data_IF_258416199501
#
_entry.id   IF_258416199501
#
_cell.length_a   1.000
_cell.length_b   1.000
_cell.length_c   1.000
_cell.angle_alpha   90.00
_cell.angle_beta   90.00
_cell.angle_gamma   90.00
#
_symmetry.space_group_name_H-M   'P 1'
#
loop_
_entity.id
_entity.type
_entity.pdbx_description
1 polymer ?
#
# COMPACT_ATOMS: atom_id res chain seq x y z
N UNK A 1 20.06 20.58 0.56
CA UNK A 1 18.71 20.06 0.46
C UNK A 1 18.65 20.38 -1.06
N UNK A 2 17.79 19.58 -1.39
CA UNK A 2 17.32 19.01 -3.07
C UNK A 2 16.58 19.80 -3.64
N UNK A 3 16.16 20.33 -4.94
CA UNK A 3 15.32 21.14 -5.55
C UNK A 3 13.72 20.57 -5.28
N UNK A 4 13.86 19.06 -5.57
CA UNK A 4 12.28 18.42 -5.21
C UNK A 4 11.83 18.75 -3.86
N UNK A 5 12.89 18.39 -3.09
CA UNK A 5 12.34 18.51 -1.25
C UNK A 5 11.98 19.98 -1.11
N UNK A 6 12.55 21.00 -1.43
CA UNK A 6 12.64 22.23 -1.62
C UNK A 6 10.78 22.43 -1.89
N UNK A 7 10.66 22.21 -3.35
CA UNK A 7 9.27 22.38 -3.83
C UNK A 7 8.41 22.06 -2.84
N UNK A 8 8.65 20.34 -2.69
CA UNK A 8 7.65 19.64 -1.78
C UNK A 8 7.36 20.71 -0.47
N UNK A 9 8.18 20.74 0.20
CA UNK A 9 7.83 21.74 1.31
C UNK A 9 7.08 23.24 0.99
N UNK A 10 7.95 24.00 -0.03
CA UNK A 10 7.07 24.97 -0.08
C UNK A 10 5.77 25.02 -0.71
N UNK A 11 5.40 23.62 -1.11
CA UNK A 11 3.83 23.18 -1.24
C UNK A 11 2.57 23.33 -0.65
N UNK A 12 3.59 22.34 0.75
CA UNK A 12 2.81 21.60 1.81
C UNK A 12 3.15 22.78 2.95
N UNK A 13 3.85 24.53 2.94
CA UNK A 13 3.84 25.47 3.68
C UNK A 13 3.39 26.52 2.58
N UNK A 14 1.78 26.08 2.14
CA UNK A 14 1.17 27.31 0.80
C UNK A 14 2.13 28.38 0.31
N UNK A 15 3.54 27.93 0.22
CA UNK A 15 3.83 28.81 -0.75
C UNK A 15 4.26 28.48 -2.02
N UNK A 16 4.30 29.60 -3.34
CA UNK A 16 4.30 29.25 -4.21
C UNK A 16 5.37 28.56 -4.61
N UNK A 17 5.57 27.44 -5.16
CA UNK A 17 6.79 26.27 -5.60
C UNK A 17 7.29 27.16 -6.99
N UNK A 18 8.59 26.57 -7.67
CA UNK A 18 8.95 27.10 -8.85
C UNK A 18 8.65 25.92 -10.03
N UNK A 19 7.82 25.22 -9.38
CA UNK A 19 6.54 24.24 -10.68
C UNK A 19 5.90 23.17 -9.66
N UNK A 20 5.18 22.94 -9.83
CA UNK A 20 3.98 21.87 -9.19
C UNK A 20 4.60 20.65 -9.60
N UNK A 21 4.18 20.44 -8.07
CA UNK A 21 4.75 18.99 -7.44
C UNK A 21 3.81 18.04 -8.23
N UNK A 22 4.83 16.88 -8.97
CA UNK A 22 4.56 15.83 -9.07
C UNK A 22 4.71 14.37 -8.56
N UNK A 23 3.77 13.55 -8.04
CA UNK A 23 3.55 12.38 -7.47
C UNK A 23 3.27 11.65 -8.83
N UNK A 24 4.15 10.07 -8.74
CA UNK A 24 3.38 8.94 -9.83
C UNK A 24 4.31 8.01 -8.38
N UNK A 25 3.43 7.12 -7.97
CA UNK A 25 3.94 6.08 -7.31
C UNK A 25 4.52 5.84 -6.03
N UNK A 26 4.57 7.32 -5.18
CA UNK A 26 4.80 7.27 -3.72
C UNK A 26 3.95 6.88 -2.76
N UNK A 27 2.55 6.43 -3.26
CA UNK A 27 1.24 5.97 -2.57
C UNK A 27 0.28 4.93 -3.25
N UNK A 28 -0.20 4.20 -2.70
CA UNK A 28 -1.01 3.44 -3.43
C UNK A 28 -2.37 3.97 -3.90
N UNK A 29 -2.39 5.24 -3.78
CA UNK A 29 -3.51 6.35 -4.48
C UNK A 29 -2.99 7.02 -5.56
N UNK A 30 -1.58 7.22 -5.80
CA UNK A 30 -0.31 7.59 -6.78
C UNK A 30 -0.28 6.80 -7.50
N UNK A 31 -0.17 5.25 -7.68
CA UNK A 31 0.25 4.23 -8.41
C UNK A 31 -0.40 3.92 -9.44
N UNK A 32 0.30 3.40 -10.79
CA UNK A 32 -0.24 2.95 -11.67
C UNK A 32 -0.54 1.47 -11.92
N UNK A 33 -1.77 0.72 -12.80
CA UNK A 33 -1.79 -0.32 -12.86
C UNK A 33 -0.96 -0.84 -13.23
N UNK A 34 -0.11 -2.13 -13.29
CA UNK A 34 0.66 -2.77 -14.18
C UNK A 34 0.22 -3.30 -15.27
N UNK A 35 -0.59 -3.25 -15.76
CA UNK A 35 -1.57 -3.26 -17.29
C UNK A 35 -1.40 -2.00 -18.00
N UNK A 36 -1.54 -1.12 -16.92
CA UNK A 36 -1.48 0.35 -17.76
C UNK A 36 0.37 0.71 -17.91
N UNK A 37 0.66 0.49 -16.74
CA UNK A 37 2.19 0.66 -16.99
C UNK A 37 3.26 0.04 -18.17
N UNK A 38 2.73 -1.67 -18.25
CA UNK A 38 3.69 -2.41 -18.99
C UNK A 38 3.12 -1.64 -20.58
N UNK A 39 1.70 -1.22 -20.99
CA UNK A 39 1.49 -0.56 -22.06
C UNK A 39 2.25 0.98 -22.07
N UNK A 40 2.10 1.71 -21.22
CA UNK A 40 2.93 3.02 -21.20
C UNK A 40 4.81 2.59 -21.49
N UNK A 41 5.08 1.74 -20.97
CA UNK A 41 6.59 1.60 -21.50
C UNK A 41 6.22 0.75 -22.63
N UNK A 42 5.55 0.03 -23.44
CA UNK A 42 5.77 -0.49 -24.73
C UNK A 42 5.69 1.20 -25.48
N UNK A 43 4.55 1.84 -25.50
CA UNK A 43 4.12 3.06 -25.85
C UNK A 43 5.63 4.13 -26.13
N UNK A 44 6.08 3.92 -24.98
CA UNK A 44 7.38 5.23 -24.94
C UNK A 44 8.74 4.13 -25.32
N UNK A 45 9.13 2.98 -26.25
CA UNK A 45 9.77 2.64 -26.03
C UNK A 45 10.68 2.14 -25.42
N UNK A 46 10.98 1.75 -23.71
CA UNK A 46 10.83 1.49 -22.99
C UNK A 46 10.95 -0.46 -22.62
N UNK A 47 12.26 -0.93 -23.10
CA UNK A 47 12.58 -2.29 -23.16
C UNK A 47 13.40 -2.72 -22.23
N UNK A 48 13.86 -1.49 -20.88
CA UNK A 48 14.18 -2.00 -19.81
C UNK A 48 13.74 -2.49 -18.75
N UNK A 49 14.10 -3.17 -17.88
CA UNK A 49 13.29 -3.41 -16.15
C UNK A 49 12.01 -4.56 -16.93
N UNK A 50 11.70 -4.92 -15.71
CA UNK A 50 10.22 -5.45 -15.44
C UNK A 50 9.21 -5.01 -14.56
N UNK A 51 8.12 -5.11 -15.26
CA UNK A 51 6.39 -4.56 -14.67
C UNK A 51 6.27 -5.28 -13.49
N UNK A 52 7.23 -4.67 -12.22
CA UNK A 52 7.02 -5.46 -11.28
C UNK A 52 5.76 -4.85 -10.07
N UNK A 53 5.23 -5.78 -9.54
CA UNK A 53 3.71 -5.26 -9.01
C UNK A 53 3.91 -5.12 -7.31
N UNK A 54 4.04 -4.24 -6.69
CA UNK A 54 4.29 -3.82 -5.41
C UNK A 54 3.06 -3.52 -4.47
N UNK A 55 2.14 -3.73 -4.48
CA UNK A 55 0.75 -3.98 -4.62
C UNK A 55 0.36 -4.55 -5.25
N UNK A 56 -0.46 -5.76 -4.74
CA UNK A 56 -0.53 -7.37 -4.99
C UNK A 56 -2.20 -7.29 -5.08
N UNK A 57 -2.71 -6.03 -4.23
CA UNK A 57 -4.51 -5.94 -4.51
C UNK A 57 -4.71 -5.48 -5.17
N UNK A 58 -4.18 -4.07 -5.13
CA UNK A 58 -4.46 -3.09 -6.54
C UNK A 58 -3.98 -3.78 -7.46
N UNK A 59 -2.84 -4.40 -7.86
CA UNK A 59 -2.23 -4.88 -8.97
C UNK A 59 -1.26 -3.71 -9.33
N UNK A 60 -0.55 -3.21 -8.53
CA UNK A 60 0.17 -1.40 -8.96
C UNK A 60 1.35 -2.02 -9.15
N UNK A 61 2.26 -1.40 -10.06
CA UNK A 61 3.42 -1.55 -10.80
C UNK A 61 4.31 -0.75 -9.85
N UNK A 62 5.35 -0.60 -9.66
CA UNK A 62 6.19 -0.04 -9.07
C UNK A 62 6.97 0.84 -10.27
N UNK A 63 7.00 1.73 -10.20
CA UNK A 63 7.55 2.92 -11.19
C UNK A 63 9.09 2.88 -11.12
N UNK A 64 10.04 2.56 -12.61
CA UNK A 64 10.96 2.66 -12.89
C UNK A 64 11.62 4.11 -12.57
N UNK A 65 13.24 3.82 -12.25
CA UNK A 65 13.62 5.74 -11.90
C UNK A 65 13.49 6.54 -13.72
N UNK A 66 13.74 5.71 -14.23
CA UNK A 66 13.97 6.00 -15.89
C UNK A 66 12.71 6.99 -16.23
N UNK A 67 11.53 6.36 -15.85
CA UNK A 67 10.46 7.06 -15.84
C UNK A 67 9.94 8.24 -15.01
N UNK A 68 11.02 7.82 -13.66
CA UNK A 68 9.88 8.78 -12.33
C UNK A 68 11.12 10.07 -12.62
N UNK A 69 12.45 9.84 -13.65
CA UNK A 69 12.98 11.20 -14.04
C UNK A 69 12.71 11.68 -15.45
N UNK A 70 11.48 11.15 -16.32
CA UNK A 70 11.42 11.84 -17.70
C UNK A 70 10.03 12.58 -17.30
N UNK A 71 9.50 11.51 -16.01
CA UNK A 71 7.97 12.53 -15.85
C UNK A 71 8.48 13.49 -14.85
N UNK A 72 9.98 14.45 -14.32
CA UNK A 72 10.38 14.83 -13.37
C UNK A 72 9.20 14.99 -11.83
N UNK A 73 9.39 13.20 -11.73
CA UNK A 73 8.43 13.12 -10.28
C UNK A 73 9.10 13.79 -8.95
N UNK A 74 8.64 14.43 -8.34
CA UNK A 74 9.33 15.36 -7.13
C UNK A 74 9.56 14.03 -5.91
N UNK A 75 8.74 12.78 -5.62
CA UNK A 75 8.38 12.52 -4.45
C UNK A 75 8.90 11.11 -4.77
N UNK A 76 9.12 10.43 -3.54
CA UNK A 76 9.50 8.97 -3.66
C UNK A 76 8.94 7.89 -2.36
N UNK A 77 8.28 6.85 -2.66
CA UNK A 77 7.88 6.12 -1.06
C UNK A 77 9.22 5.96 -0.59
N UNK A 78 9.22 5.74 0.78
CA UNK A 78 10.63 5.81 1.27
C UNK A 78 10.92 4.58 1.53
N UNK A 79 10.10 3.14 1.53
CA UNK A 79 10.75 1.47 1.05
C UNK A 79 10.60 1.33 -0.10
N UNK A 80 11.32 2.04 -0.66
CA UNK A 80 11.30 1.96 -2.53
C UNK A 80 12.55 0.87 -2.87
N UNK A 81 13.83 1.45 -2.16
CA UNK A 81 14.77 0.58 -1.82
C UNK A 81 14.70 -0.78 -1.36
N UNK A 82 14.41 -1.24 -0.88
CA UNK A 82 14.01 -2.46 -0.01
C UNK A 82 13.59 -3.38 -1.45
N UNK A 83 13.72 -4.67 -1.29
CA UNK A 83 13.08 -5.99 -2.19
C UNK A 83 13.68 -6.13 -3.56
N UNK A 84 14.62 -5.02 -3.97
CA UNK A 84 14.43 -4.80 -5.11
C UNK A 84 15.22 -6.22 -6.27
N UNK A 85 15.98 -7.10 -5.23
CA UNK A 85 16.56 -8.25 -6.02
C UNK A 85 15.81 -8.95 -6.85
N UNK A 86 16.10 -9.50 -8.01
CA UNK A 86 15.55 -10.35 -8.74
C UNK A 86 14.74 -11.78 -8.45
N UNK A 87 15.28 -12.06 -7.33
CA UNK A 87 14.91 -13.43 -6.77
C UNK A 87 13.64 -13.28 -5.87
N UNK A 88 13.36 -12.00 -5.12
CA UNK A 88 12.20 -11.32 -4.25
C UNK A 88 11.01 -11.68 -5.85
N UNK A 89 11.40 -11.53 -6.75
CA UNK A 89 9.85 -11.70 -7.43
C UNK A 89 9.72 -13.16 -8.72
N UNK A 90 8.46 -13.55 -9.31
CA UNK A 90 8.54 -14.61 -10.47
C UNK A 90 7.58 -14.05 -11.32
N UNK A 91 7.59 -14.33 -12.30
CA UNK A 91 6.71 -14.24 -13.79
C UNK A 91 5.31 -14.65 -13.35
N UNK A 92 4.42 -13.41 -14.23
CA UNK A 92 2.93 -14.26 -13.98
C UNK A 92 2.20 -13.25 -15.30
N UNK A 93 1.54 -14.14 -16.28
CA UNK A 93 1.07 -13.26 -17.15
C UNK A 93 -0.31 -13.58 -16.93
N UNK A 94 -1.28 -12.02 -16.91
CA UNK A 94 -2.11 -11.29 -16.67
C UNK A 94 -3.35 -12.19 -17.85
N UNK A 95 -4.30 -12.05 -17.13
CA UNK A 95 -5.69 -12.73 -18.12
C UNK A 95 -5.74 -12.08 -19.64
N UNK A 96 -5.24 -11.18 -19.83
CA UNK A 96 -5.45 -10.14 -21.06
C UNK A 96 -4.01 -9.99 -21.67
N UNK A 97 -2.68 -11.12 -21.12
CA UNK A 97 -1.49 -11.34 -21.88
C UNK A 97 -0.59 -10.38 -21.55
N UNK A 98 -0.57 -9.30 -20.72
CA UNK A 98 0.14 -8.96 -19.72
C UNK A 98 0.84 -9.74 -19.07
N UNK A 99 2.48 -9.48 -19.23
CA UNK A 99 3.41 -9.82 -18.38
C UNK A 99 3.68 -9.38 -17.12
N UNK A 100 3.86 -9.33 -16.32
CA UNK A 100 4.25 -8.88 -14.98
C UNK A 100 5.14 -9.49 -14.07
N UNK A 101 5.61 -9.41 -12.96
CA UNK A 101 5.80 -9.94 -11.72
C UNK A 101 5.69 -9.90 -10.22
N UNK A 102 4.97 -11.02 -9.89
CA UNK A 102 4.63 -10.70 -8.46
C UNK A 102 5.69 -11.12 -7.12
N UNK A 103 5.58 -10.62 -6.06
CA UNK A 103 6.12 -10.87 -4.95
C UNK A 103 6.09 -12.31 -4.62
N UNK A 104 7.44 -13.00 -4.57
CA UNK A 104 7.51 -14.09 -4.19
C UNK A 104 6.34 -15.01 -2.61
N UNK A 105 6.14 -13.67 -1.54
CA UNK A 105 5.10 -13.82 -1.04
C UNK A 105 4.01 -13.89 -1.33
N UNK A 106 3.69 -13.50 -2.07
CA UNK A 106 1.92 -13.40 -3.01
C UNK A 106 2.05 -14.60 -4.00
N UNK A 107 1.58 -15.61 -3.00
CA UNK A 107 0.94 -16.95 -3.75
C UNK A 107 -0.53 -17.36 -4.56
N UNK A 108 -1.32 -16.74 -4.59
CA UNK A 108 -2.93 -17.21 -5.15
C UNK A 108 -3.01 -18.48 -5.27
N UNK A 109 -3.83 -19.07 -5.01
CA UNK A 109 -4.54 -19.80 -5.56
C UNK A 109 -5.49 -20.10 -6.67
N UNK A 110 -5.29 -20.52 -7.78
CA UNK A 110 -5.61 -20.60 -9.06
C UNK A 110 -7.24 -21.40 -8.91
N UNK A 111 -8.24 -21.19 -9.25
CA UNK A 111 -9.58 -21.86 -9.03
C UNK A 111 -9.47 -22.45 -10.81
N UNK A 112 -10.24 -23.34 -10.68
CA UNK A 112 -10.56 -24.33 -11.79
C UNK A 112 -11.41 -23.19 -13.15
N UNK A 113 -12.42 -22.17 -12.65
CA UNK A 113 -12.68 -21.40 -13.65
C UNK A 113 -11.89 -19.64 -14.06
N UNK A 114 -10.73 -20.31 -13.30
CA UNK A 114 -9.28 -19.08 -13.65
C UNK A 114 -9.11 -18.30 -12.48
N UNK A 115 -10.15 -17.82 -11.93
CA UNK A 115 -9.79 -16.78 -11.08
C UNK A 115 -9.27 -17.48 -10.11
N UNK A 116 -8.53 -16.43 -9.26
CA UNK A 116 -7.69 -16.63 -7.72
C UNK A 116 -7.79 -16.26 -6.77
N UNK A 117 -7.46 -16.55 -5.46
CA UNK A 117 -8.05 -16.47 -4.01
C UNK A 117 -6.41 -16.00 -3.33
N UNK A 118 -6.66 -15.20 -2.67
CA UNK A 118 -6.04 -15.00 -1.66
C UNK A 118 -5.56 -15.23 -0.76
N UNK A 119 -4.94 -16.14 0.08
CA UNK A 119 -5.20 -16.96 1.18
C UNK A 119 -4.53 -16.16 2.86
N UNK A 120 -5.32 -16.06 3.55
CA UNK A 120 -4.65 -16.10 5.31
C UNK A 120 -3.53 -17.19 5.69
N UNK A 121 -2.86 -16.81 6.47
CA UNK A 121 -2.13 -18.27 7.34
C UNK A 121 -2.61 -19.61 7.24
N UNK A 122 -4.13 -19.34 7.06
CA UNK A 122 -5.11 -20.22 7.52
C UNK A 122 -5.65 -21.37 6.68
N UNK A 123 -5.36 -20.64 5.20
CA UNK A 123 -5.90 -20.93 3.92
C UNK A 123 -7.14 -20.54 3.69
N UNK A 124 -7.56 -19.56 4.19
CA UNK A 124 -9.16 -19.30 3.88
C UNK A 124 -8.74 -18.07 3.23
N UNK A 125 -9.98 -18.31 2.33
CA UNK A 125 -9.89 -17.17 1.23
C UNK A 125 -10.13 -15.86 1.38
N UNK A 126 -9.57 -14.68 1.87
CA UNK A 126 -10.14 -13.88 2.56
C UNK A 126 -9.78 -12.72 0.83
N UNK A 127 -9.07 -13.05 -0.56
CA UNK A 127 -9.23 -11.56 -1.22
C UNK A 127 -9.67 -12.72 -2.19
N UNK A 128 -10.56 -12.23 -3.93
CA UNK A 128 -10.39 -13.05 -4.96
C UNK A 128 -10.29 -11.65 -6.33
N UNK A 129 -9.62 -12.27 -7.26
CA UNK A 129 -9.36 -11.89 -8.28
C UNK A 129 -9.96 -12.63 -9.43
N UNK A 130 -11.06 -12.14 -9.88
CA UNK A 130 -12.22 -12.88 -11.15
C UNK A 130 -11.26 -13.27 -12.39
N UNK A 131 -11.38 -13.97 -12.77
CA UNK A 131 -10.00 -14.88 -14.33
C UNK A 131 -10.34 -13.87 -14.92
N UNK A 132 -11.18 -12.57 -15.38
CA UNK A 132 -10.24 -11.68 -16.17
C UNK A 132 -10.55 -10.27 -15.37
N UNK A 133 -10.58 -10.54 -13.95
CA UNK A 133 -10.34 -9.50 -13.14
C UNK A 133 -8.75 -8.38 -13.07
N UNK A 134 -9.03 -7.47 -12.70
CA UNK A 134 -7.71 -6.65 -12.59
C UNK A 134 -6.82 -6.25 -11.40
N UNK A 135 -7.54 -6.31 -10.56
CA UNK A 135 -7.48 -6.62 -8.89
C UNK A 135 -8.16 -7.37 -8.22
N UNK A 136 -7.52 -7.68 -6.54
CA UNK A 136 -8.30 -8.39 -6.11
C UNK A 136 -9.51 -8.00 -4.88
N UNK A 137 -10.67 -8.40 -4.82
CA UNK A 137 -11.47 -8.17 -3.81
C UNK A 137 -12.30 -9.07 -2.64
N UNK A 138 -11.86 -7.91 -1.69
CA UNK A 138 -12.04 -8.82 -0.55
C UNK A 138 -13.33 -9.58 -0.70
N UNK A 139 -13.47 -11.03 -0.33
CA UNK A 139 -13.99 -12.10 0.26
C UNK A 139 -14.46 -12.17 1.40
N UNK A 140 -14.06 -11.69 2.44
CA UNK A 140 -13.72 -12.51 3.85
C UNK A 140 -14.01 -11.08 5.08
N UNK A 141 -14.90 -10.77 6.08
CA UNK A 141 -14.99 -10.16 6.53
C UNK A 141 -15.24 -10.54 8.51
N UNK A 142 -14.09 -10.19 8.88
CA UNK A 142 -14.31 -10.92 10.57
C UNK A 142 -15.08 -10.96 11.85
N UNK A 143 -15.88 -9.18 11.66
CA UNK A 143 -16.97 -8.92 12.44
C UNK A 143 -18.65 -8.59 11.66
N UNK A 144 -18.69 -9.33 10.02
CA UNK A 144 -19.82 -9.70 9.90
C UNK A 144 -21.14 -9.92 10.44
N UNK A 145 -20.36 -10.46 11.55
CA UNK A 145 -21.95 -11.17 12.21
C UNK A 145 -21.89 -10.34 13.85
N UNK A 146 -21.07 -9.77 13.81
CA UNK A 146 -21.39 -8.14 15.37
C UNK A 146 -19.48 -8.47 15.70
N UNK A 147 -19.63 -7.28 16.43
CA UNK A 147 -18.23 -7.16 16.85
C UNK A 147 -17.73 -8.06 18.09
N UNK A 148 -17.14 -8.04 18.31
CA UNK A 148 -16.40 -9.37 19.47
C UNK A 148 -16.76 -8.72 20.67
N UNK A 149 -16.63 -9.32 21.82
CA UNK A 149 -16.86 -8.64 23.37
C UNK A 149 -15.58 -7.41 24.25
N UNK A 150 -14.40 -8.02 22.78
CA UNK A 150 -13.17 -7.39 23.27
C UNK A 150 -12.47 -7.66 22.22
N UNK A 151 -11.36 -6.16 21.90
CA UNK A 151 -10.97 -6.04 20.77
C UNK A 151 -9.15 -6.71 21.19
N UNK A 152 -8.90 -7.22 21.96
CA UNK A 152 -7.49 -7.86 22.21
C UNK A 152 -6.81 -9.09 21.23
N UNK A 153 -7.91 -9.36 20.20
CA UNK A 153 -7.55 -10.03 18.79
C UNK A 153 -7.98 -8.97 17.82
N UNK A 154 -7.74 -8.10 18.06
CA UNK A 154 -7.77 -7.25 16.71
C UNK A 154 -6.89 -7.71 15.88
N UNK A 155 -5.60 -7.30 15.87
CA UNK A 155 -4.54 -8.19 15.17
C UNK A 155 -4.49 -9.60 14.19
N UNK A 156 -4.85 -10.16 14.64
CA UNK A 156 -5.34 -11.44 14.30
C UNK A 156 -7.01 -11.40 13.59
N UNK A 157 -8.28 -10.19 13.69
CA UNK A 157 -8.83 -10.35 12.93
C UNK A 157 -8.50 -9.36 11.46
N UNK A 158 -7.51 -8.25 11.62
CA UNK A 158 -6.72 -7.55 10.75
C UNK A 158 -5.92 -8.22 9.22
N UNK A 159 -5.68 -9.34 10.27
CA UNK A 159 -4.53 -10.66 9.63
C UNK A 159 -5.05 -11.31 8.98
N UNK A 160 -6.85 -10.81 8.79
CA UNK A 160 -7.81 -12.14 7.90
C UNK A 160 -8.44 -10.88 6.94
N UNK A 161 -7.65 -9.98 6.69
CA UNK A 161 -8.22 -8.97 5.65
C UNK A 161 -7.11 -8.71 4.56
N UNK A 162 -7.31 -8.85 3.17
CA UNK A 162 -6.46 -8.62 2.34
C UNK A 162 -5.33 -7.50 2.37
N UNK A 163 -6.24 -6.28 2.98
CA UNK A 163 -4.93 -5.20 3.23
C UNK A 163 -3.64 -5.45 4.76
N UNK A 164 -4.36 -6.03 5.43
CA UNK A 164 -3.47 -6.64 6.65
C UNK A 164 -2.33 -7.35 6.31
N UNK A 165 -3.24 -8.51 5.45
CA UNK A 165 -2.11 -10.14 5.42
C UNK A 165 -1.05 -9.75 4.54
N UNK A 166 -1.41 -8.68 3.35
CA UNK A 166 -0.76 -8.36 2.02
C UNK A 166 -0.28 -6.61 1.93
N UNK A 167 0.09 -6.46 2.79
CA UNK A 167 0.69 -5.04 2.39
C UNK A 167 1.04 -4.51 2.03
N UNK A 168 1.04 -3.09 1.45
CA UNK A 168 2.49 -2.76 0.15
C UNK A 168 3.38 -2.48 0.61
N UNK A 169 4.35 -3.23 -0.24
CA UNK A 169 6.42 -2.67 -0.04
C UNK A 169 6.36 -1.06 1.00
N UNK A 170 6.75 -1.22 1.58
CA UNK A 170 7.84 -1.84 2.16
C UNK A 170 7.72 -2.91 3.76
N UNK A 171 6.02 -2.56 3.93
CA UNK A 171 5.50 -3.21 5.32
C UNK A 171 5.35 -4.35 5.56
N UNK A 172 5.22 -5.30 4.30
CA UNK A 172 5.36 -6.54 4.67
C UNK A 172 6.69 -7.01 5.19
N UNK A 173 6.91 -6.68 5.36
CA UNK A 173 8.18 -7.11 5.88
C UNK A 173 8.68 -6.13 7.08
N UNK A 174 7.68 -5.59 8.18
CA UNK A 174 7.67 -5.29 9.35
C UNK A 174 7.79 -5.86 9.96
N UNK A 175 7.96 -7.14 10.46
CA UNK A 175 7.60 -8.28 11.32
C UNK A 175 8.95 -8.71 11.38
N UNK A 176 9.95 -8.18 10.74
CA UNK A 176 11.22 -8.73 11.09
C UNK A 176 12.07 -7.77 11.87
N UNK A 177 13.03 -8.60 12.03
CA UNK A 177 14.13 -8.17 13.23
C UNK A 177 14.82 -7.25 12.78
N UNK A 178 15.47 -7.14 11.30
CA UNK A 178 16.20 -5.94 10.65
C UNK A 178 15.31 -5.23 10.01
N UNK A 179 14.11 -4.86 9.75
CA UNK A 179 12.92 -4.53 9.08
C UNK A 179 13.46 -3.17 8.93
N UNK A 180 13.44 -2.24 10.12
CA UNK A 180 13.72 -1.13 10.75
C UNK A 180 15.10 -0.41 10.38
N UNK A 181 16.13 -0.89 10.35
CA UNK A 181 17.71 -0.59 9.74
C UNK A 181 17.64 -0.78 8.74
N UNK A 182 17.44 -1.46 7.77
CA UNK A 182 17.25 -1.86 6.31
C UNK A 182 15.81 -0.55 5.68
N UNK A 183 15.18 -0.07 6.61
CA UNK A 183 14.54 0.88 6.03
C UNK A 183 15.18 1.71 5.84
N UNK A 184 15.55 2.33 7.09
CA UNK A 184 16.52 3.68 7.92
C UNK A 184 17.55 3.73 6.11
N UNK A 185 18.38 2.65 6.55
CA UNK A 185 19.28 2.71 5.76
C UNK A 185 19.22 2.90 3.87
N UNK A 186 17.90 2.52 4.11
CA UNK A 186 17.70 2.72 2.12
C UNK A 186 16.77 3.92 2.02
N UNK A 187 15.89 4.30 2.94
CA UNK A 187 15.57 5.79 2.98
C UNK A 187 17.26 7.11 3.11
N UNK A 188 18.01 6.51 3.67
CA UNK A 188 19.43 7.62 3.69
C UNK A 188 19.91 7.52 2.02
N UNK A 189 20.08 6.01 1.68
CA UNK A 189 20.67 6.02 0.19
C UNK A 189 19.42 6.69 -1.08
N UNK A 190 18.48 6.23 -0.62
CA UNK A 190 17.36 6.82 -1.62
C UNK A 190 17.40 8.43 -1.82
N UNK A 191 17.62 9.19 -0.13
CA UNK A 191 17.87 10.53 -0.31
C UNK A 191 19.16 11.01 -1.13
N UNK A 192 20.47 10.78 -0.98
CA UNK A 192 21.06 10.61 -0.88
C UNK A 192 21.59 10.86 -2.45
N UNK A 193 20.68 9.44 -3.36
CA UNK A 193 20.73 9.50 -5.04
C UNK A 193 20.09 10.32 -5.57
N UNK A 194 18.48 10.59 -5.07
CA UNK A 194 17.64 10.98 -5.78
C UNK A 194 17.44 12.17 -5.72
N UNK A 195 17.66 13.01 -4.22
CA UNK A 195 17.00 14.34 -3.96
C UNK A 195 15.62 14.58 -3.55
N UNK A 196 14.89 13.53 -3.87
CA UNK A 196 13.60 13.10 -3.87
C UNK A 196 13.06 13.65 -2.49
N UNK A 197 11.79 13.82 -2.13
CA UNK A 197 11.12 13.99 -1.00
C UNK A 197 10.53 12.56 -0.72
N UNK A 198 10.58 12.53 0.35
CA UNK A 198 10.62 10.59 1.15
C UNK A 198 9.09 11.10 1.62
N UNK A 199 7.84 9.76 0.88
CA UNK A 199 6.84 9.75 1.65
C UNK A 199 6.74 8.35 2.52
N UNK A 200 6.50 8.30 3.69
CA UNK A 200 6.10 7.31 4.71
C UNK A 200 5.10 7.48 4.70
N UNK A 201 4.21 6.23 3.73
CA UNK A 201 2.61 6.15 4.34
C UNK A 201 2.37 5.13 5.04
N UNK A 202 1.85 5.06 6.16
CA UNK A 202 1.93 4.20 7.17
C UNK A 202 0.27 4.08 7.76
N UNK A 203 -0.71 4.35 6.80
CA UNK A 203 -1.93 3.85 6.72
C UNK A 203 -2.71 4.76 7.99
N UNK A 204 -3.13 4.22 8.97
CA UNK A 204 -3.77 4.72 10.02
C UNK A 204 -5.23 4.73 9.79
N UNK A 205 -5.69 4.33 8.85
CA UNK A 205 -7.13 4.19 8.23
C UNK A 205 -8.18 3.93 9.14
N UNK A 206 -8.94 4.46 9.84
CA UNK A 206 -9.97 4.47 11.25
C UNK A 206 -11.41 3.66 10.26
N UNK A 207 -11.99 4.49 9.31
CA UNK A 207 -13.25 4.04 8.46
C UNK A 207 -12.74 2.97 7.69
N UNK A 208 -12.15 3.14 6.83
CA UNK A 208 -11.58 1.40 5.90
C UNK A 208 -11.54 0.25 6.80
N UNK A 209 -10.90 0.18 7.70
CA UNK A 209 -10.92 -0.71 8.39
C UNK A 209 -12.25 -0.80 9.11
N UNK A 210 -12.88 -0.52 9.30
CA UNK A 210 -14.30 -0.31 9.67
C UNK A 210 -14.80 -1.27 8.79
N UNK A 211 -14.88 -0.49 7.65
CA UNK A 211 -15.65 -1.42 6.22
C UNK A 211 -15.09 -2.67 6.03
N UNK A 212 -13.38 -2.67 6.05
CA UNK A 212 -13.07 -4.31 5.81
C UNK A 212 -12.89 -5.14 7.05
N UNK A 213 -13.28 -4.55 8.27
CA UNK A 213 -13.43 -5.49 9.48
C UNK A 213 -15.45 -6.10 9.30
N UNK A 214 -16.12 -5.22 9.50
CA UNK A 214 -17.45 -5.01 9.49
C UNK A 214 -18.10 -4.85 7.88
N UNK A 215 -17.74 -5.43 7.42
CA UNK A 215 -18.23 -4.81 5.73
C UNK A 215 -18.69 -3.28 5.32
N UNK A 216 -18.83 -2.68 4.63
CA UNK A 216 -18.96 -1.80 4.24
C UNK A 216 -20.50 -1.21 4.87
N UNK A 217 -21.35 -1.90 4.01
CA UNK A 217 -22.99 -1.37 4.43
C UNK A 217 -23.35 -1.73 5.71
N UNK A 218 -22.79 -2.75 6.11
CA UNK A 218 -22.79 -2.40 8.22
C UNK A 218 -22.29 -2.03 8.79
N UNK A 219 -21.16 -1.25 8.47
CA UNK A 219 -20.28 -0.42 9.47
C UNK A 219 -21.20 1.51 9.29
N UNK A 220 -20.74 1.01 7.81
CA UNK A 220 -22.12 2.74 7.72
C UNK A 220 -23.51 2.77 8.69
N UNK A 221 -23.89 1.74 8.52
CA UNK A 221 -25.20 1.58 9.35
C UNK A 221 -24.90 1.80 10.70
N UNK A 222 -24.09 0.73 11.20
CA UNK A 222 -23.31 1.22 13.12
C UNK A 222 -22.96 2.52 13.29
N UNK A 223 -22.41 3.30 12.27
CA UNK A 223 -22.24 4.82 12.63
C UNK A 223 -23.41 5.55 13.07
N UNK A 224 -24.19 4.89 12.89
CA UNK A 224 -25.61 5.45 13.00
C UNK A 224 -26.29 4.87 14.01
N UNK A 225 -26.58 3.45 14.16
CA UNK A 225 -27.08 2.86 14.87
C UNK A 225 -26.80 2.29 16.42
N UNK A 226 -25.38 2.12 16.62
CA UNK A 226 -24.49 1.38 17.11
C UNK A 226 -23.31 2.42 17.42
N UNK A 227 -23.39 3.97 17.82
CA UNK A 227 -21.94 4.36 17.90
C UNK A 227 -21.07 4.50 18.78
N UNK A 228 -21.66 3.55 20.45
CA UNK A 228 -20.71 3.18 21.11
C UNK A 228 -19.97 2.23 20.95
N UNK A 229 -20.55 1.41 20.08
CA UNK A 229 -19.82 0.26 19.71
C UNK A 229 -18.65 0.36 18.39
N UNK A 230 -19.16 1.24 17.70
CA UNK A 230 -18.08 1.99 16.25
C UNK A 230 -16.98 2.88 17.20
N UNK A 231 -17.35 3.69 18.29
CA UNK A 231 -16.09 4.11 19.08
C UNK A 231 -15.44 3.28 19.56
N UNK A 232 -15.77 2.10 20.64
CA UNK A 232 -15.16 1.15 21.33
C UNK A 232 -14.01 0.67 20.13
N UNK A 233 -14.91 0.22 18.82
CA UNK A 233 -13.60 -0.26 17.79
C UNK A 233 -12.43 1.06 17.77
N UNK A 234 -12.89 2.07 17.14
CA UNK A 234 -12.01 2.62 16.65
C UNK A 234 -11.20 2.97 17.91
N UNK A 235 -11.41 3.15 18.76
CA UNK A 235 -10.33 3.61 20.16
C UNK A 235 -9.20 2.45 20.14
N UNK A 236 -10.00 0.89 19.86
CA UNK A 236 -8.83 0.09 19.85
C UNK A 236 -7.87 0.35 19.11
N UNK A 237 -8.63 0.60 17.23
CA UNK A 237 -7.57 0.69 16.27
C UNK A 237 -6.88 1.30 16.44
N UNK A 238 -7.36 2.83 16.84
CA UNK A 238 -6.23 4.19 17.25
C UNK A 238 -5.07 3.76 17.99
N UNK A 239 -5.09 2.69 19.09
CA UNK A 239 -4.21 2.32 19.77
C UNK A 239 -3.33 1.35 19.46
N UNK A 240 -3.74 0.56 18.30
CA UNK A 240 -3.01 -0.12 17.76
C UNK A 240 -2.20 0.01 16.55
N UNK A 241 -2.42 1.61 15.72
CA UNK A 241 -1.92 1.95 14.92
C UNK A 241 -0.91 3.25 15.70
N UNK A 242 -0.92 3.64 16.81
CA UNK A 242 -0.08 4.07 17.29
C UNK A 242 1.17 3.69 17.43
N UNK A 243 1.33 2.52 18.39
CA UNK A 243 2.31 1.51 18.27
C UNK A 243 3.20 1.32 16.78
N UNK A 244 2.29 1.10 15.71
CA UNK A 244 3.46 1.28 14.37
C UNK A 244 3.52 2.57 14.21
N UNK A 245 2.92 3.86 14.20
CA UNK A 245 3.00 5.02 14.21
C UNK A 245 4.68 5.53 15.23
N UNK A 246 4.38 5.20 15.86
CA UNK A 246 5.79 5.41 17.35
C UNK A 246 7.13 4.74 16.39
N UNK A 247 7.10 3.28 16.16
CA UNK A 247 8.41 3.05 15.63
C UNK A 247 8.58 3.12 14.24
N UNK A 248 7.74 4.07 13.54
CA UNK A 248 8.05 4.22 11.90
C UNK A 248 8.78 5.77 12.32
N UNK A 249 7.79 7.01 13.20
CA UNK A 249 8.56 8.17 13.77
C UNK A 249 10.08 8.15 14.25
N UNK A 250 10.41 6.81 15.11
CA UNK A 250 11.89 6.47 15.55
C UNK A 250 12.51 6.39 14.44
N UNK A 251 12.12 5.19 13.72
CA UNK A 251 12.74 4.66 12.36
C UNK A 251 13.33 5.97 11.22
N UNK A 252 12.48 6.79 11.43
CA UNK A 252 12.86 7.68 10.23
C UNK A 252 12.17 8.93 10.18
N UNK A 253 11.88 9.46 11.37
CA UNK A 253 10.62 10.34 11.32
C UNK A 253 11.62 12.01 11.05
N UNK A 254 13.31 11.63 11.13
CA UNK A 254 14.00 12.87 10.79
C UNK A 254 14.73 12.87 8.93
N UNK A 255 14.02 11.39 8.56
CA UNK A 255 14.43 11.47 7.07
C UNK A 255 13.07 11.77 6.44
N UNK A 256 11.92 10.78 6.98
CA UNK A 256 11.11 11.32 5.90
C UNK A 256 10.70 13.21 5.96
N UNK A 257 10.16 13.42 4.92
CA UNK A 257 9.46 14.25 4.44
C UNK A 257 7.76 14.61 4.81
N UNK A 258 7.12 13.49 4.57
CA UNK A 258 5.77 13.68 4.55
C UNK A 258 5.55 12.28 5.17
N UNK A 259 4.77 12.44 6.21
CA UNK A 259 3.67 11.01 6.88
C UNK A 259 2.77 11.52 6.15
N UNK A 260 2.04 9.96 5.36
CA UNK A 260 0.71 10.12 4.39
C UNK A 260 0.19 9.02 5.53
N UNK A 261 -1.36 9.74 6.19
CA UNK A 261 -2.22 8.79 6.42
C UNK A 261 -3.43 8.72 4.92
N UNK A 262 -4.11 7.41 4.99
CA UNK A 262 -5.45 7.14 4.45
C UNK A 262 -6.78 7.18 5.26
N UNK A 263 -7.24 7.37 4.63
CA UNK A 263 -9.10 7.40 5.28
C UNK A 263 -9.99 7.00 4.26
N UNK A 264 -10.41 6.61 3.44
CA UNK A 264 -11.41 6.45 2.49
C UNK A 264 -12.35 6.15 2.92
N UNK A 265 -13.60 7.01 2.55
CA UNK A 265 -14.66 7.00 3.12
C UNK A 265 -15.60 6.60 1.58
N UNK A 266 -15.25 6.74 0.32
CA UNK A 266 -15.87 6.54 -0.87
C UNK A 266 -16.85 7.29 -0.62
N UNK A 267 -17.37 8.62 -0.49
CA UNK A 267 -18.03 9.63 -0.84
C UNK A 267 -17.41 10.52 -1.52
N UNK A 268 -17.90 10.82 -2.88
CA UNK A 268 -17.85 11.86 -3.42
C UNK A 268 -18.74 13.08 -2.85
N UNK A 269 -18.49 14.00 -2.38
CA UNK A 269 -18.85 15.01 -2.56
C UNK A 269 -19.31 15.68 -3.55
#
# INVERSE_FOLDING_TARGET
MGACRQRVRASLSHTEPDRIVVDLGATTSSGISGIAYDRLKTHLGMHSGETRIFDVIQQLARVEDELLETFGVDVASLGRQLNQESNNWYPVTLAQGTKVQWPIHFRPLVRADGSRDALDSRGKAIGRMPAQGAFFDQVYFPYVDGYPDDFRDLADAMSQVPWGKFPRMPWQSAGESSFWKRLRAGAMELSAKSGRALVASVGCNMLEWGMFLRRMDQFLMDLHTEPHEVERFLEALAEHHMGTLAKTVEAVGDIADVFRFGDDLGTVQ
#
